data_IF_472475814856
#
_entry.id   IF_472475814856
#
_cell.length_a   1.000
_cell.length_b   1.000
_cell.length_c   1.000
_cell.angle_alpha   90.00
_cell.angle_beta   90.00
_cell.angle_gamma   90.00
#
_symmetry.space_group_name_H-M   'P 1'
#
loop_
_entity.id
_entity.type
_entity.pdbx_description
1 polymer ?
#
# COMPACT_ATOMS: atom_id res chain seq x y z
N UNK A 1 -13.18 -15.90 -12.66
CA UNK A 1 -12.14 -14.99 -12.54
C UNK A 1 -13.15 -13.53 -13.05
N UNK A 2 -14.18 -13.33 -13.07
CA UNK A 2 -14.69 -12.16 -13.24
C UNK A 2 -14.39 -11.51 -11.76
N UNK A 3 -15.07 -12.30 -10.80
CA UNK A 3 -14.95 -11.58 -9.32
C UNK A 3 -13.78 -11.29 -8.88
N UNK A 4 -12.49 -11.85 -9.10
CA UNK A 4 -11.10 -11.75 -9.14
C UNK A 4 -10.97 -10.35 -10.00
N UNK A 5 -11.31 -10.13 -10.75
CA UNK A 5 -10.92 -9.20 -11.26
C UNK A 5 -11.53 -7.78 -11.29
N UNK A 6 -12.73 -7.81 -10.77
CA UNK A 6 -13.39 -6.87 -10.01
C UNK A 6 -12.61 -6.38 -8.74
N UNK A 7 -12.53 -7.49 -7.83
CA UNK A 7 -11.66 -7.41 -6.83
C UNK A 7 -10.57 -6.72 -7.08
N UNK A 8 -9.47 -6.76 -7.81
CA UNK A 8 -8.20 -6.46 -8.38
C UNK A 8 -8.64 -4.99 -8.60
N UNK A 9 -9.90 -4.54 -9.67
CA UNK A 9 -9.61 -3.14 -10.31
C UNK A 9 -10.24 -2.41 -8.69
N UNK A 10 -11.10 -3.01 -7.76
CA UNK A 10 -11.35 -2.35 -6.74
C UNK A 10 -9.85 -1.61 -5.86
N UNK A 11 -9.21 -2.66 -5.83
CA UNK A 11 -7.92 -3.08 -4.97
C UNK A 11 -6.73 -1.97 -5.57
N UNK A 12 -6.93 -2.11 -6.27
CA UNK A 12 -5.95 -1.25 -7.84
C UNK A 12 -6.10 0.46 -7.09
N UNK A 13 -7.45 0.36 -7.44
CA UNK A 13 -8.19 2.13 -7.47
C UNK A 13 -7.54 2.28 -6.09
N UNK A 14 -7.72 1.81 -4.56
CA UNK A 14 -7.61 1.88 -3.56
C UNK A 14 -5.77 2.50 -3.72
N UNK A 15 -5.06 1.43 -3.69
CA UNK A 15 -3.72 1.71 -3.91
C UNK A 15 -3.49 3.09 -4.95
N UNK A 16 -3.53 3.26 -6.04
CA UNK A 16 -3.14 3.99 -6.65
C UNK A 16 -3.61 5.67 -6.27
N UNK A 17 -4.73 5.57 -5.48
CA UNK A 17 -5.11 7.38 -4.69
C UNK A 17 -4.82 7.35 -3.46
N UNK A 18 -3.78 6.12 -3.08
CA UNK A 18 -3.69 6.28 -1.78
C UNK A 18 -2.49 7.55 -1.15
N UNK A 19 -1.39 7.96 -1.99
CA UNK A 19 -0.49 8.85 -1.93
C UNK A 19 -1.17 10.33 -2.10
N UNK A 20 -2.24 10.19 -3.13
CA UNK A 20 -2.94 11.87 -3.27
C UNK A 20 -3.57 11.67 -2.26
N UNK A 21 -3.98 11.01 -1.46
CA UNK A 21 -5.42 11.11 -0.57
C UNK A 21 -4.83 11.40 0.95
N UNK A 22 -3.42 10.82 0.57
CA UNK A 22 -2.73 10.79 2.44
C UNK A 22 -2.24 12.47 2.16
N UNK A 23 -1.28 12.79 1.42
CA UNK A 23 -0.92 14.16 0.92
C UNK A 23 -2.03 15.17 0.94
N UNK A 24 -3.65 14.83 0.80
CA UNK A 24 -4.45 15.94 1.12
C UNK A 24 -4.89 15.86 2.30
N UNK A 25 -4.34 15.13 3.40
CA UNK A 25 -4.72 15.66 4.97
C UNK A 25 -3.74 16.58 5.20
N UNK A 26 -2.72 17.11 4.64
CA UNK A 26 -1.90 18.44 4.23
C UNK A 26 -0.67 17.96 5.90
N UNK A 27 0.48 18.21 5.76
CA UNK A 27 1.79 17.83 5.95
C UNK A 27 1.56 18.30 7.93
N UNK A 28 0.73 19.50 7.99
CA UNK A 28 0.48 20.04 9.67
C UNK A 28 -0.26 19.35 10.02
N UNK A 29 -1.19 17.95 9.41
CA UNK A 29 -1.52 17.56 10.52
C UNK A 29 -1.60 16.31 9.96
N UNK A 30 -0.08 15.57 9.91
CA UNK A 30 0.58 14.27 10.22
C UNK A 30 0.60 14.05 11.18
N UNK A 31 -0.15 13.57 12.26
CA UNK A 31 0.41 12.39 13.57
C UNK A 31 1.10 10.95 13.66
N UNK A 32 1.76 10.71 14.12
CA UNK A 32 2.52 9.30 13.71
C UNK A 32 0.96 8.20 13.80
N UNK A 33 0.04 8.32 14.60
CA UNK A 33 -1.37 7.28 14.37
C UNK A 33 -1.97 7.79 13.45
N UNK A 34 -2.16 8.63 12.74
CA UNK A 34 -2.46 8.86 10.84
C UNK A 34 -1.85 8.10 10.42
N UNK A 35 -0.50 8.21 10.31
CA UNK A 35 0.93 8.19 9.14
C UNK A 35 0.61 6.14 8.91
N UNK A 36 0.69 5.79 10.95
CA UNK A 36 0.91 4.03 10.56
C UNK A 36 -0.52 3.71 10.18
N UNK A 37 -1.53 4.13 10.34
CA UNK A 37 -2.95 3.83 9.99
C UNK A 37 -2.74 4.10 8.52
N UNK A 38 -2.46 4.61 8.21
CA UNK A 38 -2.60 4.63 6.14
C UNK A 38 -1.38 3.98 5.81
N UNK A 39 -0.31 3.43 6.49
CA UNK A 39 0.81 2.72 6.01
C UNK A 39 0.09 1.72 5.88
N UNK A 40 -0.11 1.04 7.27
CA UNK A 40 -0.82 -0.36 7.51
C UNK A 40 -1.87 -0.56 6.22
N UNK A 41 -2.91 0.59 6.47
CA UNK A 41 -4.13 -0.07 5.24
C UNK A 41 -3.46 -0.12 4.06
N UNK A 42 -2.32 0.76 3.46
CA UNK A 42 -1.85 0.08 2.40
C UNK A 42 -1.48 -0.92 2.09
N UNK A 43 -0.30 -1.21 3.28
CA UNK A 43 0.38 -2.62 3.24
C UNK A 43 -0.75 -3.89 3.00
N UNK A 44 -1.90 -4.11 3.75
CA UNK A 44 -2.78 -5.02 3.94
C UNK A 44 -3.96 -4.82 2.02
N UNK A 45 -4.26 -3.52 1.52
CA UNK A 45 -4.71 -3.54 0.27
C UNK A 45 -3.69 -4.60 -0.65
N UNK A 46 -2.10 -4.00 -0.96
CA UNK A 46 -1.43 -4.67 -1.46
C UNK A 46 -1.28 -5.85 -1.37
N UNK A 47 -1.31 -6.48 0.04
CA UNK A 47 -0.80 -8.04 -0.09
C UNK A 47 -2.25 -8.71 -0.54
N UNK A 48 -3.66 -7.83 -0.11
CA UNK A 48 -4.67 -8.31 -1.15
C UNK A 48 -4.99 -8.09 -2.56
N UNK A 49 -4.35 -7.25 -3.15
CA UNK A 49 -3.82 -7.27 -4.81
C UNK A 49 -3.08 -8.34 -5.28
N UNK A 50 -1.75 -8.36 -4.58
CA UNK A 50 -0.91 -9.88 -4.64
C UNK A 50 -1.59 -10.91 -4.53
N UNK A 51 -2.10 -11.42 -3.53
CA UNK A 51 -2.77 -12.89 -3.31
C UNK A 51 -4.18 -12.66 -4.16
N UNK A 52 -4.83 -12.04 -4.83
CA UNK A 52 -5.66 -12.18 -5.78
C UNK A 52 -5.48 -11.91 -7.25
N UNK A 53 -3.99 -11.55 -7.38
CA UNK A 53 -3.02 -11.19 -8.98
C UNK A 53 -2.72 -13.31 -8.95
N UNK A 54 -2.11 -13.49 -7.97
CA UNK A 54 -1.82 -15.35 -7.89
C UNK A 54 -3.08 -15.85 -8.26
N UNK A 55 -4.13 -15.32 -7.70
CA UNK A 55 -5.47 -16.48 -8.44
C UNK A 55 -5.59 -16.25 -9.61
N UNK A 56 -5.63 -14.49 -10.04
CA UNK A 56 -5.95 -14.64 -11.75
C UNK A 56 -4.66 -15.01 -12.34
N UNK A 57 -3.57 -15.19 -12.02
CA UNK A 57 -2.78 -16.10 -13.03
C UNK A 57 -3.02 -17.40 -13.01
N UNK A 58 -3.26 -17.91 -11.83
CA UNK A 58 -3.55 -19.21 -11.82
C UNK A 58 -4.57 -20.00 -12.58
N UNK A 59 -5.69 -18.90 -13.07
CA UNK A 59 -7.02 -19.46 -13.78
C UNK A 59 -6.78 -18.66 -15.35
N UNK A 60 -5.57 -17.92 -15.38
CA UNK A 60 -5.53 -17.41 -16.97
C UNK A 60 -5.09 -18.14 -17.99
N UNK A 61 -5.48 -18.27 -19.34
CA UNK A 61 -5.11 -19.06 -20.48
C UNK A 61 -4.11 -17.84 -21.02
N UNK A 62 -3.29 -18.05 -21.43
CA UNK A 62 -2.35 -17.82 -22.65
C UNK A 62 -3.21 -16.67 -23.29
N UNK A 63 -4.19 -17.18 -24.12
CA UNK A 63 -5.01 -16.06 -25.51
C UNK A 63 -5.30 -14.85 -24.29
N UNK A 64 -5.92 -14.93 -22.64
CA UNK A 64 -6.77 -14.30 -21.79
C UNK A 64 -5.56 -13.21 -21.72
N UNK A 65 -4.23 -14.10 -21.20
CA UNK A 65 -3.10 -12.93 -21.30
C UNK A 65 -2.62 -11.94 -21.84
N UNK A 66 -2.73 -12.67 -23.59
CA UNK A 66 -2.70 -12.20 -24.28
C UNK A 66 -3.51 -11.22 -24.71
N UNK A 67 -4.49 -10.59 -24.58
CA UNK A 67 -5.87 -9.96 -25.16
C UNK A 67 -6.32 -9.18 -24.23
N UNK A 68 -6.59 -9.18 -22.45
CA UNK A 68 -6.93 -8.93 -21.75
C UNK A 68 -6.87 -7.49 -21.40
N UNK A 69 -6.84 -6.23 -21.19
CA UNK A 69 -6.32 -5.21 -20.00
C UNK A 69 -5.65 -5.43 -19.20
N UNK A 70 -6.13 -6.09 -18.73
CA UNK A 70 -5.77 -6.65 -17.11
C UNK A 70 -3.64 -6.94 -17.20
N UNK A 71 -3.81 -7.55 -18.23
CA UNK A 71 -2.48 -7.95 -18.65
C UNK A 71 -1.89 -6.55 -19.70
N UNK A 72 -2.66 -7.00 -20.46
CA UNK A 72 -2.04 -6.04 -21.83
C UNK A 72 -1.51 -4.19 -21.51
N UNK A 73 -1.99 -3.99 -20.12
CA UNK A 73 -2.14 -2.43 -19.54
C UNK A 73 -0.43 -2.51 -18.42
N UNK A 74 -0.38 -3.79 -18.22
CA UNK A 74 0.52 -3.99 -16.89
C UNK A 74 0.26 -3.73 -15.53
N UNK A 75 -1.35 -3.61 -15.42
CA UNK A 75 -2.14 -3.46 -14.36
C UNK A 75 -1.26 -3.74 -12.91
N UNK A 76 -0.84 -4.64 -13.17
CA UNK A 76 -0.02 -5.18 -11.53
C UNK A 76 1.59 -4.01 -11.28
N UNK A 77 2.06 -4.37 -12.64
CA UNK A 77 3.35 -3.38 -12.08
C UNK A 77 2.92 -2.22 -11.55
N UNK A 78 1.68 -1.46 -12.52
CA UNK A 78 1.19 -0.26 -12.30
C UNK A 78 0.92 -0.12 -11.02
N UNK A 79 0.46 -1.03 -10.47
CA UNK A 79 -0.09 -1.26 -9.17
C UNK A 79 1.21 -1.12 -8.42
N UNK A 80 2.16 -1.54 -8.30
CA UNK A 80 3.16 -2.10 -7.29
C UNK A 80 4.00 -0.69 -7.38
N UNK A 81 4.42 -0.10 -8.54
CA UNK A 81 4.96 1.06 -8.24
C UNK A 81 4.19 2.10 -8.11
N UNK A 82 2.88 2.25 -7.56
CA UNK A 82 2.26 3.61 -6.95
C UNK A 82 2.27 2.89 -5.52
N UNK A 83 2.19 1.50 -5.02
CA UNK A 83 2.49 1.47 -3.69
C UNK A 83 3.67 1.21 -3.32
N UNK A 84 5.02 1.30 -3.92
CA UNK A 84 6.12 1.69 -3.14
C UNK A 84 6.31 3.43 -3.01
N UNK A 85 5.78 3.84 -4.04
CA UNK A 85 6.40 5.56 -4.02
C UNK A 85 5.30 5.64 -2.78
N UNK A 86 3.90 4.63 -2.75
CA UNK A 86 3.55 5.61 -1.62
C UNK A 86 3.52 5.64 0.09
N UNK A 87 4.53 3.99 0.52
CA UNK A 87 4.31 2.80 1.03
C UNK A 87 5.63 3.67 1.66
N UNK A 88 7.19 4.10 0.45
CA UNK A 88 8.09 4.69 1.48
C UNK A 88 7.96 5.89 1.66
N UNK A 89 7.15 7.11 1.13
CA UNK A 89 6.81 8.25 1.19
C UNK A 89 6.19 8.47 2.62
N UNK A 90 5.18 7.36 2.94
CA UNK A 90 4.38 7.46 4.50
C UNK A 90 5.34 6.99 5.60
N UNK A 91 6.45 5.67 4.94
CA UNK A 91 7.48 5.23 6.43
C UNK A 91 8.29 6.31 6.54
N UNK A 92 8.58 6.88 5.74
CA UNK A 92 9.56 8.61 5.76
C UNK A 92 8.75 9.01 7.09
N UNK A 93 7.44 9.53 7.28
CA UNK A 93 6.81 10.13 7.71
C UNK A 93 6.73 9.47 9.31
N UNK A 94 6.67 8.32 9.24
CA UNK A 94 6.07 7.58 10.17
C UNK A 94 7.53 7.38 11.40
N UNK A 95 8.86 7.41 10.59
CA UNK A 95 10.31 7.35 11.18
C UNK A 95 10.33 8.62 11.88
N UNK A 96 9.96 9.93 11.11
CA UNK A 96 10.19 11.12 11.90
C UNK A 96 9.41 11.43 13.11
N UNK A 97 8.17 10.93 12.69
CA UNK A 97 7.51 11.05 14.02
C UNK A 97 6.93 10.42 15.10
N UNK A 98 7.54 9.36 14.89
CA UNK A 98 8.00 7.77 16.30
C UNK A 98 8.30 8.39 17.31
N UNK A 99 7.61 8.54 18.60
CA UNK A 99 7.64 8.93 19.42
C UNK A 99 9.38 8.23 20.09
N UNK A 100 9.82 8.95 20.08
CA UNK A 100 11.07 9.11 21.21
C UNK A 100 11.37 7.99 22.59
N UNK A 101 11.16 6.54 22.76
CA UNK A 101 11.03 5.97 24.02
C UNK A 101 11.69 7.17 25.09
N UNK A 102 11.36 7.52 26.12
CA UNK A 102 12.08 7.84 27.06
C UNK A 102 12.77 7.61 27.74
N UNK A 103 14.05 7.01 27.65
CA UNK A 103 15.12 6.52 28.18
C UNK A 103 15.35 7.37 29.93
N UNK A 104 14.78 7.05 30.80
CA UNK A 104 13.90 6.88 32.24
C UNK A 104 15.78 7.12 32.56
N UNK A 105 16.73 7.40 33.21
CA UNK A 105 18.16 7.42 33.34
C UNK A 105 17.51 6.91 34.70
N UNK A 106 18.41 5.42 35.18
CA UNK A 106 18.35 4.58 35.69
C UNK A 106 18.92 5.04 37.04
N UNK A 107 18.05 5.31 38.08
CA UNK A 107 18.38 6.59 39.23
C UNK A 107 18.85 5.57 40.61
N UNK A 108 20.06 4.75 39.94
CA UNK A 108 20.16 3.94 41.15
C UNK A 108 22.20 3.90 41.24
N UNK A 109 22.59 5.04 41.69
CA UNK A 109 24.12 4.53 42.29
C UNK A 109 24.18 5.56 43.21
N UNK A 110 23.56 6.25 44.53
CA UNK A 110 24.74 6.47 45.57
C UNK A 110 24.93 6.09 46.22
#
# INVERSE_FOLDING_TARGET
MEGLLAEQKVTLKSITRALENFKKIGKDNFTYGIVRNRLQKLKDDYARYEHTHAKVLALATEDFVATHKYFTEDRFAACEAAYYAASDYMADWEAQLEPQATSTPDASSI
#
